data_IF_866436593548
#
_entry.id   IF_866436593548
#
_cell.length_a   1.000
_cell.length_b   1.000
_cell.length_c   1.000
_cell.angle_alpha   90.00
_cell.angle_beta   90.00
_cell.angle_gamma   90.00
#
_symmetry.space_group_name_H-M   'P 1'
#
loop_
_entity.id
_entity.type
_entity.pdbx_description
1 polymer ?
#
# COMPACT_ATOMS: atom_id res chain seq x y z
N UNK A 1 -10.28 -17.92 -3.07
CA UNK A 1 -9.80 -17.07 -4.35
C UNK A 1 -7.64 -17.40 -3.74
N UNK A 2 -7.21 -17.44 -4.94
CA UNK A 2 -6.04 -17.85 -5.46
C UNK A 2 -5.39 -16.92 -5.27
N UNK A 3 -5.23 -15.97 -5.18
CA UNK A 3 -4.47 -14.69 -5.19
C UNK A 3 -4.59 -14.21 -3.40
N UNK A 4 -5.33 -14.06 -2.66
CA UNK A 4 -5.73 -14.27 -1.22
C UNK A 4 -4.42 -14.68 -0.96
N UNK A 5 -4.66 -15.91 -1.21
CA UNK A 5 -4.00 -17.39 -0.01
C UNK A 5 -2.28 -17.02 -0.60
N UNK A 6 -1.79 -16.32 -1.98
CA UNK A 6 -0.75 -16.07 -2.30
C UNK A 6 -0.25 -14.69 -1.39
N UNK A 7 -1.12 -13.63 -1.21
CA UNK A 7 -0.92 -12.74 -0.52
C UNK A 7 -0.52 -13.15 0.81
N UNK A 8 -1.31 -13.57 1.59
CA UNK A 8 -1.47 -14.02 2.58
C UNK A 8 0.01 -14.74 3.29
N UNK A 9 0.19 -15.90 2.40
CA UNK A 9 1.34 -16.34 2.62
C UNK A 9 3.09 -15.71 2.22
N UNK A 10 2.91 -14.67 1.30
CA UNK A 10 3.45 -13.44 1.42
C UNK A 10 4.21 -12.54 2.46
N UNK A 11 2.90 -12.03 3.03
CA UNK A 11 2.76 -11.36 4.37
C UNK A 11 3.57 -11.88 5.64
N UNK A 12 3.20 -13.10 5.97
CA UNK A 12 2.99 -13.70 6.94
C UNK A 12 5.05 -14.38 6.64
N UNK A 13 5.25 -14.37 5.32
CA UNK A 13 6.63 -14.55 5.42
C UNK A 13 7.59 -13.87 5.90
N UNK A 14 6.88 -12.71 5.43
CA UNK A 14 7.57 -11.15 5.21
C UNK A 14 7.52 -11.15 7.02
N UNK A 15 6.64 -11.54 7.54
CA UNK A 15 6.70 -11.26 8.93
C UNK A 15 7.40 -11.78 9.87
N UNK A 16 7.50 -12.90 9.24
CA UNK A 16 8.22 -14.08 10.11
C UNK A 16 9.47 -13.77 9.95
N UNK A 17 10.41 -13.14 8.57
CA UNK A 17 11.78 -12.26 8.74
C UNK A 17 11.85 -11.42 9.56
N UNK A 18 10.73 -10.49 9.80
CA UNK A 18 11.32 -9.38 10.58
C UNK A 18 10.88 -9.48 12.31
N UNK A 19 10.33 -11.02 12.18
CA UNK A 19 9.77 -11.25 14.18
C UNK A 19 11.18 -12.15 14.17
N UNK A 20 11.68 -12.81 12.98
CA UNK A 20 13.16 -14.08 13.84
C UNK A 20 12.24 -15.07 14.09
N UNK A 21 10.90 -15.05 14.26
CA UNK A 21 10.07 -16.61 14.63
C UNK A 21 9.93 -17.63 13.74
N UNK A 22 9.45 -18.94 13.75
CA UNK A 22 8.97 -20.13 12.77
C UNK A 22 7.76 -19.01 12.22
N UNK A 23 7.82 -18.60 10.77
CA UNK A 23 6.34 -18.80 10.08
C UNK A 23 5.39 -19.18 10.63
N UNK A 24 5.23 -21.02 10.85
CA UNK A 24 4.21 -21.72 11.30
C UNK A 24 3.57 -20.80 12.38
N UNK A 25 4.08 -20.25 13.57
CA UNK A 25 3.35 -19.09 14.54
C UNK A 25 2.22 -18.25 13.75
N UNK A 26 3.07 -18.00 12.63
CA UNK A 26 2.08 -16.73 11.53
C UNK A 26 0.63 -17.45 10.97
N UNK A 27 0.54 -18.69 10.69
CA UNK A 27 -0.23 -19.49 9.56
C UNK A 27 -1.27 -20.05 10.46
N UNK A 28 -2.06 -19.19 12.01
CA UNK A 28 -2.89 -19.61 12.34
C UNK A 28 -4.33 -19.12 11.01
N UNK A 29 -5.30 -19.29 11.10
CA UNK A 29 -6.63 -19.35 10.09
C UNK A 29 -7.32 -17.64 10.68
N UNK A 30 -7.40 -17.25 9.56
CA UNK A 30 -7.65 -15.63 9.02
C UNK A 30 -8.77 -15.78 10.08
N UNK A 31 -9.11 -15.06 11.52
CA UNK A 31 -10.53 -14.16 11.54
C UNK A 31 -11.40 -13.52 10.74
N UNK A 32 -12.56 -13.37 10.71
CA UNK A 32 -13.68 -12.89 9.81
C UNK A 32 -13.04 -11.51 9.52
N UNK A 33 -12.74 -10.74 9.83
CA UNK A 33 -12.67 -9.37 10.13
C UNK A 33 -11.18 -9.38 8.98
N UNK A 34 -10.48 -9.84 9.70
CA UNK A 34 -9.46 -10.13 8.86
C UNK A 34 -9.47 -10.45 7.36
N UNK A 35 -10.31 -11.59 6.86
CA UNK A 35 -10.61 -12.14 5.86
C UNK A 35 -11.37 -11.09 4.81
N UNK A 36 -12.49 -10.35 5.42
CA UNK A 36 -13.08 -9.47 5.06
C UNK A 36 -12.09 -7.92 5.00
N UNK A 37 -11.51 -7.75 5.57
CA UNK A 37 -10.09 -6.56 4.89
C UNK A 37 -9.70 -6.80 4.04
N UNK A 38 -9.01 -8.15 3.71
CA UNK A 38 -8.27 -8.61 2.87
C UNK A 38 -9.03 -8.68 1.67
N UNK A 39 -10.70 -8.96 1.66
CA UNK A 39 -10.66 -9.48 0.84
C UNK A 39 -11.64 -7.69 0.04
N UNK A 40 -11.91 -6.81 1.02
CA UNK A 40 -12.30 -5.52 0.55
C UNK A 40 -11.28 -5.20 -0.77
N UNK A 41 -9.88 -5.51 0.28
CA UNK A 41 -8.80 -4.62 -0.31
C UNK A 41 -8.32 -4.77 -1.28
N UNK A 42 -8.78 -6.30 -1.65
CA UNK A 42 -8.22 -7.07 -3.04
C UNK A 42 -9.52 -6.79 -4.05
N UNK A 43 -10.94 -6.38 -3.75
CA UNK A 43 -11.64 -6.13 -4.39
C UNK A 43 -11.59 -4.20 -4.97
N UNK A 44 -11.32 -3.89 -3.53
CA UNK A 44 -11.04 -2.17 -4.22
C UNK A 44 -9.78 -2.07 -5.19
N UNK A 45 -8.45 -2.58 -4.96
CA UNK A 45 -7.40 -2.69 -5.97
C UNK A 45 -7.89 -3.10 -7.34
N UNK A 46 -9.11 -4.44 -7.34
CA UNK A 46 -9.12 -4.46 -8.60
C UNK A 46 -10.19 -3.65 -9.46
N UNK A 47 -10.61 -2.40 -8.90
CA UNK A 47 -11.69 -1.52 -8.91
C UNK A 47 -10.68 -0.36 -9.43
N UNK A 48 -10.13 -0.38 -8.64
CA UNK A 48 -8.93 0.57 -8.79
C UNK A 48 -7.90 0.29 -10.55
N UNK A 49 -7.29 -0.99 -10.47
CA UNK A 49 -6.80 -1.72 -11.79
C UNK A 49 -8.02 -1.59 -12.97
N UNK A 50 -8.97 -1.94 -12.98
CA UNK A 50 -10.15 -1.66 -13.83
C UNK A 50 -10.72 -0.49 -14.09
N UNK A 51 -10.53 0.57 -13.41
CA UNK A 51 -11.15 2.22 -13.57
C UNK A 51 -9.91 2.63 -14.23
N UNK A 52 -8.21 2.83 -13.72
CA UNK A 52 -7.12 3.49 -14.04
C UNK A 52 -6.14 2.69 -14.54
N UNK A 53 -6.03 1.04 -14.91
CA UNK A 53 -5.57 0.45 -15.38
C UNK A 53 -5.22 0.64 -16.74
N UNK A 54 -3.88 0.26 -17.71
CA UNK A 54 -4.12 0.40 -18.73
C UNK A 54 -3.85 -0.47 -19.62
N UNK A 55 -5.08 -1.08 -20.35
CA UNK A 55 -5.43 -2.39 -21.46
C UNK A 55 -5.22 -2.25 -22.40
N UNK A 56 -4.78 -3.05 -23.26
CA UNK A 56 -4.41 -3.08 -24.66
C UNK A 56 -5.26 -2.75 -25.39
N UNK A 57 -6.96 -3.25 -24.97
CA UNK A 57 -8.01 -3.02 -25.74
C UNK A 57 -8.33 -1.62 -25.11
N UNK A 58 -7.94 -0.50 -24.59
CA UNK A 58 -8.32 0.67 -24.19
C UNK A 58 -7.69 2.14 -25.17
N UNK A 59 -7.12 1.46 -26.00
CA UNK A 59 -6.23 2.19 -26.72
C UNK A 59 -7.23 3.18 -27.93
N UNK A 60 -8.66 2.30 -28.31
CA UNK A 60 -9.46 3.36 -28.79
C UNK A 60 -10.14 4.20 -28.10
N UNK A 61 -9.84 4.59 -26.88
CA UNK A 61 -10.51 5.39 -26.14
C UNK A 61 -9.88 5.96 -25.11
N UNK A 62 -8.80 6.02 -25.40
CA UNK A 62 -7.79 7.30 -24.37
C UNK A 62 -7.35 8.39 -24.57
N UNK A 63 -8.41 8.78 -25.35
CA UNK A 63 -8.14 10.42 -25.98
C UNK A 63 -9.56 11.15 -25.31
N UNK A 64 -10.00 10.54 -24.16
CA UNK A 64 -10.83 11.56 -23.06
C UNK A 64 -10.68 11.58 -21.36
N UNK A 65 -9.75 10.70 -20.71
CA UNK A 65 -9.46 11.10 -19.77
C UNK A 65 -7.73 10.75 -19.19
N UNK A 66 -6.93 11.64 -19.65
CA UNK A 66 -5.42 11.60 -18.79
C UNK A 66 -5.61 12.15 -17.36
N UNK A 67 -5.92 11.20 -16.78
CA UNK A 67 -6.07 11.27 -15.03
C UNK A 67 -4.33 11.18 -14.52
N UNK A 68 -3.67 12.51 -14.02
CA UNK A 68 -2.97 12.74 -13.09
C UNK A 68 -3.18 12.33 -12.42
N UNK A 69 -1.75 11.60 -11.42
CA UNK A 69 -1.50 10.81 -10.15
C UNK A 69 -3.16 11.56 -9.13
N UNK A 70 -2.61 12.81 -9.27
CA UNK A 70 -3.35 14.09 -7.93
C UNK A 70 -4.92 14.02 -8.41
N UNK A 71 -5.58 13.52 -9.29
CA UNK A 71 -6.77 13.46 -9.90
C UNK A 71 -7.47 11.61 -9.38
N UNK A 72 -6.41 11.13 -9.85
CA UNK A 72 -6.49 9.36 -9.23
C UNK A 72 -6.77 9.52 -7.97
N UNK A 73 -5.91 10.05 -6.66
CA UNK A 73 -5.96 10.61 -5.36
C UNK A 73 -7.33 11.16 -4.97
N UNK A 74 -7.71 12.10 -5.55
CA UNK A 74 -9.13 12.68 -5.54
C UNK A 74 -10.45 11.70 -5.65
N UNK A 75 -10.03 11.27 -7.04
CA UNK A 75 -11.55 10.83 -7.65
C UNK A 75 -11.76 9.42 -6.42
N UNK A 76 -10.53 8.34 -6.27
CA UNK A 76 -11.02 6.89 -6.02
C UNK A 76 -10.12 7.35 -4.62
N UNK A 77 -9.37 7.75 -4.51
CA UNK A 77 -8.55 7.50 -3.00
C UNK A 77 -9.62 8.06 -1.71
N UNK A 78 -9.54 9.14 -2.16
CA UNK A 78 -10.39 10.21 -1.28
C UNK A 78 -12.05 9.93 -0.92
N UNK A 79 -12.56 8.75 -1.62
CA UNK A 79 -13.86 8.07 -0.97
C UNK A 79 -13.25 7.00 0.39
N UNK A 80 -12.31 6.84 0.48
CA UNK A 80 -12.01 5.87 1.63
C UNK A 80 -11.31 6.86 3.24
N UNK A 81 -11.34 5.82 3.87
CA UNK A 81 -10.68 6.50 5.10
C UNK A 81 -9.35 6.47 4.78
N UNK A 82 -8.06 6.94 5.63
CA UNK A 82 -6.74 6.88 5.50
C UNK A 82 -6.13 4.94 5.48
N UNK A 83 -6.82 4.54 6.39
CA UNK A 83 -6.36 3.00 7.14
C UNK A 83 -7.14 2.14 5.96
N UNK A 84 -8.17 2.33 5.02
CA UNK A 84 -8.52 1.59 3.75
C UNK A 84 -8.07 2.00 2.51
N UNK A 85 -7.51 3.13 2.80
CA UNK A 85 -6.48 3.32 1.46
C UNK A 85 -5.47 2.32 1.68
N UNK A 86 -4.43 2.61 2.82
CA UNK A 86 -3.18 1.50 3.50
C UNK A 86 -3.76 -0.22 3.03
N UNK A 87 -4.89 -0.52 3.19
CA UNK A 87 -5.03 -1.80 3.09
C UNK A 87 -4.84 -2.28 1.42
N UNK A 88 -6.07 -1.24 0.08
CA UNK A 88 -5.05 -1.16 -0.51
C UNK A 88 -3.67 -1.10 -1.20
N UNK A 89 -3.31 -0.44 -0.60
CA UNK A 89 -1.63 0.07 -0.72
C UNK A 89 -0.57 -1.19 -0.08
N UNK A 90 -1.12 -2.37 0.80
CA UNK A 90 -0.90 -3.67 0.92
C UNK A 90 -0.87 -4.34 0.47
N UNK A 91 -1.97 -4.75 -0.92
CA UNK A 91 -2.47 -5.65 -1.52
C UNK A 91 -1.34 -4.81 -3.01
N UNK A 92 -1.00 -3.19 -3.41
CA UNK A 92 -1.00 -2.79 -4.42
C UNK A 92 1.43 -3.13 -3.95
N UNK A 93 1.71 -3.30 -2.80
CA UNK A 93 2.89 -3.54 -2.28
C UNK A 93 3.29 -4.83 -2.88
N UNK A 94 2.65 -5.88 -2.86
CA UNK A 94 2.28 -7.28 -2.64
C UNK A 94 2.30 -7.15 -4.25
N UNK A 95 1.40 -6.95 -4.86
CA UNK A 95 1.42 -7.29 -6.47
C UNK A 95 2.83 -6.78 -7.13
N UNK A 96 2.92 -5.36 -6.83
CA UNK A 96 3.94 -4.80 -6.96
C UNK A 96 5.83 -5.42 -6.84
N UNK A 97 5.49 -6.44 -5.99
CA UNK A 97 6.84 -7.39 -5.59
C UNK A 97 6.79 -8.37 -6.48
N UNK A 98 5.81 -8.76 -6.38
CA UNK A 98 5.45 -10.00 -7.22
C UNK A 98 5.76 -10.08 -8.80
N UNK A 99 5.02 -8.54 -9.90
CA UNK A 99 5.75 -7.95 -10.64
C UNK A 99 7.10 -7.96 -10.83
N UNK A 100 7.68 -7.29 -9.95
CA UNK A 100 9.34 -7.04 -10.11
C UNK A 100 9.92 -8.03 -10.50
N UNK A 101 9.30 -9.15 -9.45
CA UNK A 101 9.84 -10.83 -9.19
C UNK A 101 10.59 -11.77 -10.80
N UNK A 102 8.90 -11.25 -11.53
CA UNK A 102 8.67 -11.34 -12.63
C UNK A 102 9.45 -10.97 -13.87
N UNK A 103 9.55 -9.85 -13.34
CA UNK A 103 10.52 -9.01 -14.12
C UNK A 103 11.88 -8.82 -14.08
N UNK A 104 12.10 -9.55 -12.83
CA UNK A 104 13.39 -9.60 -13.06
C UNK A 104 14.01 -11.37 -13.05
N UNK A 105 12.83 -12.07 -13.10
CA UNK A 105 13.22 -13.41 -13.50
C UNK A 105 13.33 -13.15 -15.03
N UNK A 106 12.78 -12.69 -16.01
CA UNK A 106 12.64 -12.68 -17.39
C UNK A 106 13.64 -11.56 -18.07
N UNK A 107 14.40 -10.70 -17.03
CA UNK A 107 15.11 -9.10 -17.53
C UNK A 107 15.81 -9.62 -18.06
N UNK A 108 17.13 -11.15 -17.83
CA UNK A 108 18.21 -11.66 -18.61
C UNK A 108 17.15 -12.13 -20.13
N UNK A 109 16.26 -12.47 -20.04
CA UNK A 109 15.73 -12.58 -21.57
C UNK A 109 15.80 -11.83 -22.68
N UNK A 110 15.67 -10.30 -22.10
CA UNK A 110 15.14 -9.10 -22.97
C UNK A 110 16.11 -7.85 -22.76
N UNK A 111 17.33 -8.76 -22.00
CA UNK A 111 18.67 -7.54 -21.84
C UNK A 111 18.85 -7.38 -22.61
N UNK A 112 19.95 -5.85 -22.61
CA UNK A 112 20.52 -5.43 -24.03
C UNK A 112 21.84 -5.99 -23.99
N UNK A 113 22.35 -6.49 -23.32
CA UNK A 113 23.75 -7.80 -23.52
C UNK A 113 23.31 -8.86 -23.70
N UNK A 114 21.83 -9.22 -23.80
CA UNK A 114 21.90 -10.59 -24.16
C UNK A 114 22.64 -11.28 -25.38
N UNK A 115 23.34 -12.30 -25.60
CA UNK A 115 24.24 -12.46 -26.64
C UNK A 115 23.26 -12.60 -27.94
N UNK A 116 21.45 -13.24 -27.73
CA UNK A 116 20.61 -13.61 -28.23
C UNK A 116 20.11 -12.52 -29.54
N UNK A 117 20.65 -11.44 -29.12
CA UNK A 117 19.56 -10.09 -29.99
C UNK A 117 21.22 -8.99 -30.51
N UNK A 118 22.18 -9.97 -30.91
CA UNK A 118 23.35 -9.71 -31.47
C UNK A 118 22.68 -8.89 -33.21
N UNK A 119 21.93 -9.04 -33.60
CA UNK A 119 21.54 -8.67 -35.45
C UNK A 119 21.03 -7.03 -35.16
N UNK A 120 19.55 -6.88 -34.71
CA UNK A 120 18.73 -6.40 -34.89
C UNK A 120 17.51 -5.66 -33.80
N UNK A 121 18.11 -4.54 -32.95
CA UNK A 121 17.32 -3.90 -31.63
C UNK A 121 16.34 -2.81 -32.78
N UNK A 122 14.80 -3.08 -32.67
CA UNK A 122 14.01 -1.64 -32.81
C UNK A 122 14.55 -0.56 -32.08
N UNK A 123 14.29 0.83 -32.50
CA UNK A 123 14.20 2.04 -31.61
C UNK A 123 13.33 1.94 -30.58
N UNK A 124 13.52 2.45 -29.59
CA UNK A 124 12.75 2.94 -28.15
C UNK A 124 11.91 3.28 -29.02
N UNK A 125 9.75 2.69 -28.81
CA UNK A 125 9.02 3.31 -29.09
C UNK A 125 8.59 4.65 -28.56
N UNK A 126 8.55 5.80 -29.39
CA UNK A 126 7.46 7.04 -29.14
C UNK A 126 6.54 6.52 -28.18
N UNK A 127 6.85 7.11 -26.82
CA UNK A 127 5.48 6.86 -26.08
C UNK A 127 5.92 5.87 -24.44
N UNK A 128 7.39 5.76 -24.62
CA UNK A 128 8.13 5.30 -22.91
C UNK A 128 7.66 6.37 -22.16
N UNK A 129 7.31 5.95 -21.06
CA UNK A 129 6.87 6.52 -19.36
C UNK A 129 7.56 6.65 -18.35
N UNK A 130 8.02 7.86 -17.96
CA UNK A 130 8.67 8.02 -16.94
C UNK A 130 8.16 8.02 -15.35
N UNK A 131 8.41 7.07 -14.40
CA UNK A 131 7.96 6.73 -13.16
C UNK A 131 8.37 7.91 -12.43
N UNK A 132 9.06 8.68 -12.50
CA UNK A 132 9.48 9.53 -11.19
C UNK A 132 9.06 10.86 -11.68
N UNK A 133 7.76 11.25 -11.04
CA UNK A 133 6.44 12.37 -10.81
C UNK A 133 6.49 12.44 -9.89
N UNK A 134 6.84 13.09 -8.79
CA UNK A 134 6.34 13.32 -7.27
C UNK A 134 4.89 14.24 -7.33
N UNK A 135 4.50 14.01 -5.75
CA UNK A 135 3.21 14.33 -5.53
C UNK A 135 3.29 15.97 -5.68
N UNK A 136 2.27 16.87 -6.40
CA UNK A 136 1.99 18.37 -5.70
C UNK A 136 0.78 18.34 -4.75
N UNK A 137 0.92 19.46 -3.61
CA UNK A 137 0.10 19.44 -2.30
C UNK A 137 -1.47 20.06 -3.26
N UNK A 138 -1.99 19.58 -2.59
CA UNK A 138 -4.15 19.89 -2.91
C UNK A 138 -4.27 21.40 -3.00
N UNK A 139 -5.10 21.59 -3.42
CA UNK A 139 -5.66 23.16 -3.18
C UNK A 139 -7.27 23.31 -2.24
N UNK A 140 -7.53 22.05 -2.08
CA UNK A 140 -9.25 22.01 -1.48
C UNK A 140 -8.99 21.29 -0.36
N UNK A 141 -9.53 21.92 1.14
CA UNK A 141 -9.07 20.91 1.99
C UNK A 141 -10.54 19.53 2.39
N UNK A 142 -9.92 18.40 2.47
CA UNK A 142 -11.27 17.74 3.08
C UNK A 142 -11.37 17.70 4.52
N UNK A 143 -12.59 17.07 4.67
CA UNK A 143 -12.86 16.97 5.75
C UNK A 143 -12.37 15.98 6.61
N UNK A 144 -11.59 15.21 5.87
CA UNK A 144 -10.14 14.33 6.59
C UNK A 144 -9.04 14.85 7.23
N UNK A 145 -9.08 16.35 6.00
CA UNK A 145 -7.80 16.93 6.26
C UNK A 145 -7.65 18.08 7.66
N UNK A 146 -9.40 18.25 7.63
CA UNK A 146 -9.59 18.80 9.10
C UNK A 146 -9.95 18.44 10.29
N UNK A 147 -10.41 17.05 10.03
CA UNK A 147 -10.42 15.75 11.47
C UNK A 147 -8.49 15.73 11.86
N UNK A 148 -7.35 15.72 11.26
CA UNK A 148 -6.46 15.80 10.91
C UNK A 148 -5.56 16.79 11.82
N UNK A 149 -6.03 18.34 11.11
CA UNK A 149 -5.78 19.36 11.61
C UNK A 149 -6.45 19.69 13.37
N UNK A 150 -7.40 19.31 13.65
CA UNK A 150 -8.13 18.78 15.33
C UNK A 150 -7.26 18.16 16.10
N UNK A 151 -6.35 17.15 15.80
CA UNK A 151 -6.16 15.63 15.72
C UNK A 151 -7.49 14.82 16.63
N UNK A 152 -8.46 14.95 15.97
CA UNK A 152 -9.19 14.46 16.59
C UNK A 152 -9.28 12.46 17.13
N UNK A 153 -9.96 12.68 17.95
CA UNK A 153 -9.92 11.22 18.79
C UNK A 153 -9.85 10.18 17.87
N UNK A 154 -9.15 9.27 18.15
CA UNK A 154 -9.41 7.58 17.14
C UNK A 154 -9.11 6.65 17.94
N UNK A 155 -9.67 6.80 19.25
CA UNK A 155 -8.85 4.97 19.72
C UNK A 155 -9.09 3.96 19.31
N UNK A 156 -8.36 2.69 19.44
CA UNK A 156 -8.88 1.74 19.21
C UNK A 156 -10.13 1.14 19.71
N UNK A 157 -10.89 0.69 19.29
CA UNK A 157 -12.07 0.23 19.47
C UNK A 157 -12.53 -1.37 19.44
N UNK A 158 -11.45 -1.73 19.51
CA UNK A 158 -11.55 -3.63 19.05
C UNK A 158 -11.47 -3.96 17.70
N UNK A 159 -11.33 -5.22 17.52
CA UNK A 159 -11.42 -5.27 15.82
C UNK A 159 -12.89 -5.45 14.99
N UNK A 160 -12.98 -4.90 14.26
CA UNK A 160 -14.30 -4.71 12.97
C UNK A 160 -13.70 -4.01 11.74
N UNK A 161 -14.22 -4.64 10.71
CA UNK A 161 -13.85 -4.21 9.34
C UNK A 161 -14.56 -2.88 9.06
N UNK A 162 -14.61 -2.03 9.61
CA UNK A 162 -15.40 -0.60 9.64
C UNK A 162 -14.59 0.58 10.42
N UNK A 163 -13.86 0.10 11.37
CA UNK A 163 -13.19 0.56 12.48
C UNK A 163 -11.96 0.88 12.19
N UNK A 164 -10.77 1.56 12.42
CA UNK A 164 -9.19 1.85 11.95
C UNK A 164 -8.65 0.59 12.83
N UNK A 165 -7.80 -0.51 12.29
CA UNK A 165 -7.13 -1.26 12.65
C UNK A 165 -6.32 -0.75 14.28
N UNK A 166 -5.77 -1.87 15.23
CA UNK A 166 -4.97 -1.12 16.12
C UNK A 166 -3.88 -0.87 15.61
N UNK A 167 -3.19 -1.47 14.86
CA UNK A 167 -1.75 -1.14 13.87
C UNK A 167 -1.83 0.74 13.51
N UNK A 168 -3.03 0.95 12.78
CA UNK A 168 -3.38 2.03 12.52
C UNK A 168 -3.19 3.19 13.62
N UNK A 169 -4.12 2.59 14.73
CA UNK A 169 -4.37 3.72 15.69
C UNK A 169 -2.85 3.73 16.55
N UNK A 170 -1.93 2.58 16.34
CA UNK A 170 -0.47 3.18 17.17
C UNK A 170 0.68 3.78 16.81
N UNK A 171 0.51 3.79 15.14
CA UNK A 171 1.58 4.60 14.40
C UNK A 171 0.86 6.22 14.42
N UNK A 172 -0.42 6.42 14.78
CA UNK A 172 -1.00 7.77 15.12
C UNK A 172 -1.34 8.35 16.39
N UNK A 173 -0.88 7.50 17.44
CA UNK A 173 -1.25 7.53 18.46
C UNK A 173 -2.89 7.65 19.02
N UNK A 174 -3.53 6.87 18.92
CA UNK A 174 -5.03 7.39 19.11
C UNK A 174 -5.27 8.63 18.37
N UNK A 175 -4.76 9.37 17.45
CA UNK A 175 -5.36 10.36 16.99
C UNK A 175 -5.75 10.19 15.19
N UNK A 176 -6.51 11.04 14.62
CA UNK A 176 -6.91 11.06 13.52
C UNK A 176 -5.69 11.58 12.35
N UNK A 177 -5.51 10.28 11.29
CA UNK A 177 -4.62 11.13 10.45
C UNK A 177 -4.81 10.76 8.91
N UNK A 178 -4.98 11.98 8.47
CA UNK A 178 -5.19 12.05 7.11
C UNK A 178 -3.71 11.25 5.74
N UNK A 179 -2.23 10.75 6.53
CA UNK A 179 -1.29 10.87 6.22
C UNK A 179 -1.13 9.56 5.49
N UNK A 180 -1.22 9.32 4.31
CA UNK A 180 -1.08 7.72 3.64
C UNK A 180 0.09 7.57 2.17
N UNK A 181 0.28 6.70 2.00
CA UNK A 181 1.27 6.71 0.69
C UNK A 181 2.45 6.89 0.80
N UNK A 182 3.17 7.81 0.72
CA UNK A 182 4.68 8.18 0.79
C UNK A 182 4.72 8.27 2.19
N UNK A 183 4.06 8.66 2.93
CA UNK A 183 3.78 8.69 4.40
C UNK A 183 4.47 7.25 5.24
N UNK A 184 3.85 6.38 4.82
CA UNK A 184 4.12 5.08 4.88
C UNK A 184 4.60 4.40 4.10
N UNK A 185 6.03 3.54 4.70
CA UNK A 185 6.87 3.00 3.99
C UNK A 185 6.18 1.64 3.36
N UNK A 186 6.90 0.79 2.27
CA UNK A 186 6.69 -0.25 1.72
C UNK A 186 7.35 -1.52 2.77
N UNK A 187 7.89 -1.46 3.54
CA UNK A 187 8.89 -2.05 4.78
C UNK A 187 6.93 -2.55 5.43
N UNK A 188 6.66 -2.00 5.83
CA UNK A 188 5.18 -1.98 6.63
C UNK A 188 4.23 -2.65 5.65
N UNK A 189 4.23 -2.13 4.57
CA UNK A 189 3.43 -3.21 3.66
C UNK A 189 3.33 -3.85 3.27
N UNK A 190 4.85 -4.59 3.78
CA UNK A 190 5.22 -6.22 3.36
C UNK A 190 4.44 -6.78 3.63
N UNK A 191 4.71 -6.57 5.08
CA UNK A 191 4.05 -7.95 6.29
C UNK A 191 2.50 -7.63 6.47
N UNK A 192 1.75 -6.90 5.55
CA UNK A 192 0.28 -6.32 5.70
C UNK A 192 -0.05 -5.46 7.22
N UNK A 193 0.73 -5.06 7.46
CA UNK A 193 0.45 -3.93 9.00
C UNK A 193 -0.88 -3.78 9.02
N UNK A 194 -1.62 -3.60 8.03
CA UNK A 194 -2.91 -3.09 8.23
C UNK A 194 -4.06 -3.68 8.47
N UNK A 195 -3.73 -5.61 8.21
CA UNK A 195 -4.77 -6.64 7.34
C UNK A 195 -5.21 -7.03 8.92
N UNK A 196 -4.21 -7.43 9.85
CA UNK A 196 -4.55 -8.15 10.84
C UNK A 196 -5.03 -7.67 12.42
N UNK A 197 -5.72 -8.47 12.88
CA UNK A 197 -6.51 -7.96 13.88
C UNK A 197 -5.50 -8.17 15.39
N UNK A 198 -6.04 -6.99 16.05
CA UNK A 198 -4.92 -6.93 17.21
C UNK A 198 -4.28 -8.25 18.38
N UNK A 199 -5.53 -9.42 18.26
CA UNK A 199 -4.63 -10.29 18.96
C UNK A 199 -3.50 -11.24 18.08
N UNK A 200 -3.59 -10.89 16.51
CA UNK A 200 -2.36 -11.93 15.97
C UNK A 200 -1.65 -11.08 15.89
N UNK A 201 -1.38 -9.30 15.95
CA UNK A 201 -0.03 -8.77 16.12
C UNK A 201 0.24 -8.84 17.46
N UNK A 202 -0.38 -8.95 18.59
CA UNK A 202 0.14 -9.72 20.01
C UNK A 202 0.91 -10.81 19.63
N UNK A 203 0.34 -12.08 19.89
CA UNK A 203 1.01 -13.07 19.67
C UNK A 203 2.01 -13.79 18.65
N UNK A 204 2.00 -12.67 17.38
CA UNK A 204 3.26 -12.65 16.21
C UNK A 204 4.46 -11.93 16.73
N UNK A 205 3.90 -11.24 18.16
CA UNK A 205 5.04 -9.67 18.42
C UNK A 205 5.08 -8.69 16.89
N UNK A 206 4.31 -8.86 15.93
CA UNK A 206 4.16 -7.47 14.76
C UNK A 206 3.94 -6.72 15.51
N UNK A 207 3.66 -6.23 17.06
CA UNK A 207 4.02 -4.59 17.16
C UNK A 207 4.99 -3.92 17.55
N UNK A 208 5.92 -5.43 18.19
CA UNK A 208 7.40 -4.61 18.03
C UNK A 208 7.95 -4.35 16.58
N UNK A 209 7.55 -5.21 15.41
CA UNK A 209 8.14 -5.04 14.32
C UNK A 209 7.34 -3.37 14.09
N UNK A 210 6.47 -3.57 14.09
CA UNK A 210 5.65 -2.14 14.05
C UNK A 210 5.96 -0.78 14.42
N UNK A 211 6.82 -1.13 15.51
CA UNK A 211 7.35 0.11 16.23
C UNK A 211 8.67 0.81 16.15
N UNK A 212 9.18 -0.74 15.83
CA UNK A 212 10.93 -0.37 15.60
C UNK A 212 10.99 0.20 13.58
N UNK A 213 9.84 -0.58 13.13
CA UNK A 213 10.01 0.06 11.60
C UNK A 213 9.69 1.48 11.99
N UNK A 214 8.49 1.83 12.55
CA UNK A 214 7.85 3.30 12.42
C UNK A 214 8.77 4.05 12.60
N UNK A 215 9.57 4.11 13.97
CA UNK A 215 10.56 4.69 14.74
C UNK A 215 11.82 4.84 13.81
N UNK A 216 12.15 3.48 13.35
CA UNK A 216 13.62 3.93 11.84
C UNK A 216 13.01 4.58 11.08
N UNK A 217 12.17 5.41 10.77
CA UNK A 217 11.16 5.72 9.23
C UNK A 217 11.34 7.70 10.34
N UNK A 218 10.83 7.57 11.48
CA UNK A 218 10.48 8.88 11.89
C UNK A 218 10.98 9.30 13.13
N UNK A 219 12.15 8.71 13.41
CA UNK A 219 12.43 8.83 14.83
C UNK A 219 11.47 9.20 15.97
N UNK A 220 11.44 10.44 16.61
CA UNK A 220 10.46 11.14 17.60
C UNK A 220 9.57 11.95 16.82
N UNK A 221 9.84 12.15 15.70
CA UNK A 221 9.22 13.12 14.81
C UNK A 221 7.61 12.88 14.01
N UNK A 222 6.63 13.67 14.60
CA UNK A 222 5.32 13.15 13.56
C UNK A 222 4.94 13.66 12.77
N UNK A 223 4.80 12.89 11.85
CA UNK A 223 4.32 13.13 10.28
C UNK A 223 4.41 14.03 9.82
N UNK A 224 2.23 14.42 10.75
CA UNK A 224 1.81 15.26 10.62
C UNK A 224 2.22 16.89 10.90
N UNK A 225 3.42 16.87 11.50
CA UNK A 225 3.98 18.59 12.04
C UNK A 225 4.86 18.67 10.27
N UNK A 226 4.96 18.02 9.34
CA UNK A 226 5.61 18.70 8.40
C UNK A 226 5.08 19.49 7.49
N UNK A 227 3.39 18.99 7.46
CA UNK A 227 2.29 19.84 6.58
C UNK A 227 2.52 21.82 7.05
N UNK A 228 3.18 21.58 8.18
CA UNK A 228 3.32 22.95 8.76
C UNK A 228 4.26 24.07 8.31
N UNK A 229 4.99 23.89 7.25
CA UNK A 229 5.74 24.37 6.52
C UNK A 229 5.63 24.69 5.00
N UNK A 230 4.95 24.39 4.67
CA UNK A 230 4.64 25.20 3.18
C UNK A 230 3.41 26.41 3.16
N UNK A 231 3.99 27.36 3.70
CA UNK A 231 3.14 28.69 3.66
C UNK A 231 4.32 29.48 2.55
#
# INVERSE_FOLDING_TARGET
>A
MPLAAHYIGWAFNNLAKETKKDPLQSYEPLSRTEETRLVRALYRFQLYCNLFGVSHYRFRCQWMLEFDHVNILRIYLGNYEPWEVEEIACIYAFTKATFNQVFDDIRWDVHQDNPRFEEHRPPTPQGAFNLDSGCGARLHPTDQDSKQKRRDPLPFQGDNEELPPLAWTLIWQGTYSNLFGWYIKDELRSWGYIMWDAARLERTGAKEVLHRQWKACWEDVDPRNRLRYAN
#
